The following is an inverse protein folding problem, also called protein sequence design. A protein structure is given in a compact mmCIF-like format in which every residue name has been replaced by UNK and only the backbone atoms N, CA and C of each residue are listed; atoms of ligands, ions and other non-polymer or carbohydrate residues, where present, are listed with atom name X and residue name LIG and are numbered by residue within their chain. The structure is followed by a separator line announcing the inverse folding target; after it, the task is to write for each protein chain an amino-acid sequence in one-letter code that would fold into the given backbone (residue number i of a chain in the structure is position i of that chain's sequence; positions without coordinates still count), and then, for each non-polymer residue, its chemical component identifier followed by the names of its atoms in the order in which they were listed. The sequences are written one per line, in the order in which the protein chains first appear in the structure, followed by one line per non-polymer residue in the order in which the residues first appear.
data_IF_759901873476
#
_entry.id   IF_759901873476
#
_cell.length_a   1.000
_cell.length_b   1.000
_cell.length_c   1.000
_cell.angle_alpha   90.00
_cell.angle_beta   90.00
_cell.angle_gamma   90.00
#
_symmetry.space_group_name_H-M   'P 1'
#
loop_
_entity.id
_entity.type
_entity.pdbx_description
1 polymer ?
#
# COMPACT_ATOMS: atom_id res chain seq x y z
N UNK A 1 -17.11 -3.87 -4.41
CA UNK A 1 -17.06 -3.59 -3.25
C UNK A 1 -16.14 -4.27 -2.67
N UNK A 2 -16.17 -4.40 -1.75
CA UNK A 2 -15.32 -4.90 -0.23
C UNK A 2 -14.55 -6.30 -0.70
N UNK A 3 -15.48 -7.43 -1.60
CA UNK A 3 -15.03 -8.66 -1.58
C UNK A 3 -13.75 -8.51 -2.79
N UNK A 4 -14.38 -7.81 -3.77
CA UNK A 4 -13.37 -7.29 -5.14
C UNK A 4 -12.10 -6.70 -4.84
N UNK A 5 -12.19 -5.99 -4.04
CA UNK A 5 -11.12 -5.49 -3.04
C UNK A 5 -9.87 -6.36 -2.28
N UNK A 6 -10.83 -7.22 -1.25
CA UNK A 6 -9.91 -8.18 -1.19
C UNK A 6 -9.80 -9.04 -2.00
N UNK A 7 -10.54 -9.61 -3.22
CA UNK A 7 -9.77 -10.53 -4.01
C UNK A 7 -8.24 -9.57 -4.86
N UNK A 8 -8.56 -8.88 -4.85
CA UNK A 8 -7.89 -8.28 -5.83
C UNK A 8 -6.11 -7.54 -5.34
N UNK A 9 -6.44 -7.79 -3.83
CA UNK A 9 -5.08 -7.36 -3.03
C UNK A 9 -4.62 -8.87 -2.74
N UNK A 10 -5.33 -10.19 -2.77
CA UNK A 10 -4.88 -11.15 -2.34
C UNK A 10 -4.21 -11.64 -3.70
N UNK A 11 -4.69 -11.53 -4.76
CA UNK A 11 -4.19 -11.46 -6.16
C UNK A 11 -2.79 -10.93 -6.04
N UNK A 12 -2.27 -10.04 -5.47
CA UNK A 12 -0.86 -9.26 -5.63
C UNK A 12 -0.36 -9.70 -4.94
N UNK A 13 -0.66 -10.62 -3.13
CA UNK A 13 0.18 -11.05 -2.23
C UNK A 13 0.46 -12.55 -3.12
N UNK A 14 -0.24 -13.37 -3.68
CA UNK A 14 0.12 -14.53 -4.49
C UNK A 14 1.19 -14.48 -5.23
N UNK A 15 0.94 -13.11 -6.48
CA UNK A 15 1.92 -12.71 -7.60
C UNK A 15 3.01 -12.72 -6.95
N UNK A 16 3.25 -12.23 -5.63
CA UNK A 16 4.06 -11.71 -4.66
C UNK A 16 5.02 -13.41 -4.42
N UNK A 17 4.18 -13.42 -3.72
CA UNK A 17 4.96 -15.04 -3.27
C UNK A 17 5.22 -16.00 -4.03
N UNK A 18 4.25 -16.21 -5.35
CA UNK A 18 4.68 -16.98 -6.50
C UNK A 18 6.31 -16.29 -7.11
N UNK A 19 6.59 -15.28 -7.04
CA UNK A 19 7.81 -14.51 -7.70
C UNK A 19 7.80 -13.20 -7.16
N UNK A 20 9.04 -13.13 -6.39
CA UNK A 20 9.29 -12.54 -5.68
C UNK A 20 10.25 -11.61 -6.15
N UNK A 21 10.78 -11.98 -7.00
CA UNK A 21 11.90 -11.52 -8.22
C UNK A 21 11.55 -9.90 -8.82
N UNK A 22 10.02 -10.34 -9.25
CA UNK A 22 9.47 -9.50 -10.49
C UNK A 22 9.13 -8.34 -9.52
N UNK A 23 9.15 -8.31 -8.43
CA UNK A 23 8.76 -7.31 -7.58
C UNK A 23 9.82 -5.88 -7.70
N UNK A 24 9.51 -4.74 -7.80
CA UNK A 24 10.36 -3.56 -7.73
C UNK A 24 10.37 -2.96 -6.56
N UNK A 25 11.72 -2.59 -5.83
CA UNK A 25 11.82 -1.65 -5.30
C UNK A 25 11.21 -0.47 -4.81
N UNK A 26 10.49 0.28 -3.96
CA UNK A 26 9.99 1.69 -4.53
C UNK A 26 11.09 2.75 -5.09
N UNK A 27 12.15 2.47 -4.51
CA UNK A 27 13.45 3.45 -4.61
C UNK A 27 14.44 2.32 -4.86
N UNK A 28 15.40 2.48 -5.36
CA UNK A 28 17.42 1.23 -5.40
C UNK A 28 17.39 1.04 -4.19
N UNK A 29 18.07 0.22 -3.90
CA UNK A 29 18.56 0.07 -2.41
C UNK A 29 17.43 0.21 -1.49
N UNK A 30 16.14 0.40 -1.49
CA UNK A 30 15.11 0.11 -0.32
C UNK A 30 14.61 -1.22 -0.14
N UNK A 31 13.96 -1.46 0.49
CA UNK A 31 13.55 -3.04 1.23
C UNK A 31 11.90 -2.21 1.73
N UNK A 32 11.29 -1.37 0.63
CA UNK A 32 10.29 -1.20 0.17
C UNK A 32 9.46 -1.50 -0.80
N UNK A 33 9.20 -2.73 -1.38
CA UNK A 33 8.52 -2.63 -2.59
C UNK A 33 6.94 -2.07 -2.86
N UNK A 34 6.21 -2.41 -4.47
CA UNK A 34 4.76 -2.24 -4.96
C UNK A 34 4.57 -2.94 -5.24
N UNK A 35 3.65 -3.28 -5.39
CA UNK A 35 2.45 -4.50 -6.60
C UNK A 35 1.93 -3.32 -7.80
N UNK A 36 1.91 -3.61 -8.82
CA UNK A 36 1.14 -3.34 -10.00
C UNK A 36 -0.04 -2.51 -9.29
N UNK A 37 -1.18 -3.27 -8.49
CA UNK A 37 -1.99 -2.57 -8.02
C UNK A 37 -2.18 -1.41 -7.37
N UNK A 38 -1.07 -1.40 -6.51
CA UNK A 38 -0.60 -0.40 -5.65
C UNK A 38 -0.34 1.34 -6.84
N UNK A 39 0.44 0.55 -7.74
CA UNK A 39 1.24 1.39 -8.57
C UNK A 39 -0.58 2.17 -9.23
N UNK A 40 -1.08 1.13 -9.93
CA UNK A 40 -2.60 2.05 -10.31
C UNK A 40 -3.19 2.26 -9.35
N UNK A 41 -3.50 1.91 -8.31
CA UNK A 41 -4.44 2.80 -7.20
C UNK A 41 -3.82 4.39 -7.11
N UNK A 42 -2.54 4.71 -7.05
CA UNK A 42 -1.55 5.55 -6.83
C UNK A 42 -2.14 6.70 -7.66
N UNK A 43 -2.22 6.41 -8.64
CA UNK A 43 -2.54 7.02 -9.79
C UNK A 43 -3.96 7.73 -9.70
N UNK A 44 -4.74 6.39 -9.42
CA UNK A 44 -6.05 6.69 -9.32
C UNK A 44 -6.63 7.83 -7.84
N UNK A 45 -5.94 7.21 -6.60
CA UNK A 45 -5.99 8.11 -5.83
C UNK A 45 -5.37 9.57 -5.56
N UNK A 46 -4.41 10.00 -6.41
CA UNK A 46 -4.02 10.62 -6.74
C UNK A 46 -5.02 11.62 -7.68
N UNK A 47 -5.68 11.39 -8.78
CA UNK A 47 -6.55 12.17 -9.55
C UNK A 47 -7.64 12.21 -8.27
N UNK A 48 -8.51 11.36 -7.59
CA UNK A 48 -9.67 11.90 -6.44
C UNK A 48 -9.16 13.07 -5.58
N UNK A 49 -7.72 12.70 -5.06
CA UNK A 49 -7.31 13.97 -4.26
C UNK A 49 -7.15 15.18 -5.04
N UNK A 50 -6.82 15.37 -6.10
CA UNK A 50 -7.13 16.52 -6.97
C UNK A 50 -8.07 17.11 -7.47
N UNK A 51 -9.32 15.88 -7.42
CA UNK A 51 -10.80 16.62 -7.87
C UNK A 51 -11.34 17.38 -6.92
N UNK A 52 -10.65 16.80 -5.58
CA UNK A 52 -11.73 17.29 -4.13
C UNK A 52 -11.00 19.06 -4.12
N UNK A 53 -9.34 18.79 -4.12
CA UNK A 53 -8.83 19.89 -3.75
C UNK A 53 -7.82 20.28 -4.82
N UNK A 54 -7.26 20.40 -5.72
CA UNK A 54 -6.20 20.51 -6.41
C UNK A 54 -4.80 20.65 -6.07
N UNK A 55 -4.96 21.81 -5.20
CA UNK A 55 -3.90 22.22 -3.84
C UNK A 55 -2.98 21.01 -3.37
N UNK A 56 -4.15 20.12 -2.81
CA UNK A 56 -3.53 19.11 -1.61
C UNK A 56 -2.80 17.55 -2.77
N UNK A 57 -2.71 17.78 -3.58
CA UNK A 57 -1.99 16.66 -4.30
C UNK A 57 -0.39 16.27 -4.19
N UNK A 58 0.17 17.54 -4.19
CA UNK A 58 1.38 17.82 -3.84
C UNK A 58 1.63 17.40 -2.34
N UNK A 59 0.74 17.55 -1.67
CA UNK A 59 0.83 17.60 -0.29
C UNK A 59 0.30 15.78 -0.17
N UNK A 60 -0.26 15.29 -0.10
CA UNK A 60 -0.84 13.81 -0.35
C UNK A 60 0.57 12.99 -0.69
N UNK A 61 0.68 13.56 -2.10
CA UNK A 61 2.16 12.54 -2.30
C UNK A 61 3.01 12.63 -1.73
N UNK A 62 3.52 13.41 -1.17
CA UNK A 62 4.60 14.19 -0.13
C UNK A 62 4.66 13.40 1.37
N UNK A 63 3.12 13.43 1.45
CA UNK A 63 3.46 12.13 2.73
C UNK A 63 3.07 10.90 2.90
N UNK A 64 2.92 10.45 1.09
CA UNK A 64 3.31 9.24 1.15
C UNK A 64 4.42 9.02 1.19
N UNK A 65 5.39 9.68 0.35
CA UNK A 65 6.31 9.18 0.30
C UNK A 65 7.51 9.27 1.55
N UNK A 66 6.65 10.28 2.53
CA UNK A 66 8.09 10.06 3.53
C UNK A 66 7.36 8.99 5.06
N UNK A 67 6.06 8.64 4.66
CA UNK A 67 5.54 7.32 5.00
C UNK A 67 6.41 6.19 5.01
N UNK A 68 6.35 5.72 3.69
CA UNK A 68 7.08 4.72 3.09
C UNK A 68 8.72 4.96 2.98
N UNK A 69 9.54 6.04 3.29
CA UNK A 69 10.68 5.95 3.61
C UNK A 69 11.06 6.00 4.85
N UNK A 70 9.81 6.46 5.88
CA UNK A 70 10.12 5.68 7.39
C UNK A 70 9.10 4.48 7.80
N UNK A 71 9.19 3.92 6.56
CA UNK A 71 8.24 2.60 6.93
C UNK A 71 8.61 1.88 8.24
N UNK A 72 10.36 1.30 8.17
CA UNK A 72 10.86 0.73 9.11
C UNK A 72 11.06 1.13 10.42
N UNK A 73 11.07 2.39 10.89
CA UNK A 73 10.58 2.69 12.34
C UNK A 73 9.50 3.23 12.70
N UNK A 74 7.97 2.50 11.73
CA UNK A 74 6.93 2.76 12.35
C UNK A 74 6.15 1.72 11.96
N UNK A 75 6.63 0.73 11.25
CA UNK A 75 6.16 -0.45 11.39
C UNK A 75 5.10 -1.17 12.25
N UNK A 76 5.42 -1.24 13.61
CA UNK A 76 4.73 -1.50 14.67
C UNK A 76 3.56 -0.41 15.24
N UNK A 77 3.66 0.33 14.86
CA UNK A 77 2.58 1.40 14.64
C UNK A 77 1.42 1.20 14.36
N UNK A 78 1.25 0.18 13.05
CA UNK A 78 -0.11 -0.22 11.88
C UNK A 78 -0.68 -1.48 12.77
N UNK A 79 -1.65 -1.52 12.51
CA UNK A 79 -2.29 -2.59 13.01
C UNK A 79 -2.55 -3.52 11.57
N UNK A 80 -3.21 -4.36 12.32
CA UNK A 80 -3.21 -5.97 11.33
C UNK A 80 -4.17 -5.31 10.72
N UNK A 81 -4.61 -5.87 9.19
CA UNK A 81 -5.43 -5.43 8.15
C UNK A 81 -6.47 -6.18 7.95
N UNK A 82 -7.47 -4.81 7.81
CA UNK A 82 -8.90 -5.55 7.87
C UNK A 82 -9.07 -5.92 6.46
N UNK A 83 -7.85 -5.81 5.54
CA UNK A 83 -8.65 -7.03 4.56
C UNK A 83 -7.83 -8.30 4.33
N UNK A 84 -7.08 -8.85 5.29
CA UNK A 84 -6.95 -9.80 5.63
C UNK A 84 -6.30 -10.52 6.68
N UNK A 85 -6.45 -11.90 6.97
CA UNK A 85 -6.32 -12.84 8.17
C UNK A 85 -4.98 -13.02 8.05
N UNK A 86 -4.52 -12.17 8.17
CA UNK A 86 -2.64 -12.49 8.27
C UNK A 86 -2.38 -11.66 9.27
N UNK A 87 -1.57 -12.18 10.32
CA UNK A 87 -0.51 -11.42 10.91
C UNK A 87 0.66 -10.38 10.78
N UNK A 88 1.09 -10.78 9.57
CA UNK A 88 2.09 -10.42 8.60
C UNK A 88 1.60 -9.34 7.87
N UNK A 89 0.27 -8.88 7.78
CA UNK A 89 -0.17 -8.02 7.19
C UNK A 89 -0.93 -7.13 7.44
N UNK A 90 -0.39 -5.72 7.58
CA UNK A 90 -0.65 -4.30 8.62
C UNK A 90 -1.51 -3.51 7.06
N UNK A 91 -2.04 -2.36 7.70
CA UNK A 91 -2.71 -1.09 7.05
C UNK A 91 -1.96 0.27 7.53
N UNK A 92 -1.41 0.78 6.68
CA UNK A 92 -1.41 2.17 6.55
C UNK A 92 -2.09 3.01 6.24
N UNK A 93 -2.86 4.03 7.69
CA UNK A 93 -3.63 4.66 7.57
C UNK A 93 -3.23 6.16 6.77
N UNK A 94 -4.01 7.01 6.09
CA UNK A 94 -3.42 7.94 5.50
C UNK A 94 -4.45 8.97 4.81
N UNK A 95 -5.06 9.76 5.36
CA UNK A 95 -6.14 10.88 4.79
C UNK A 95 -7.09 10.22 4.09
N UNK A 96 -7.36 9.60 4.98
CA UNK A 96 -8.51 8.44 4.05
C UNK A 96 -8.70 7.54 3.41
N UNK A 97 -7.29 6.57 2.94
CA UNK A 97 -6.84 5.82 2.30
C UNK A 97 -6.48 4.73 2.97
N UNK A 98 -6.43 3.28 2.66
CA UNK A 98 -5.94 2.92 3.47
C UNK A 98 -4.92 1.58 2.61
N UNK A 99 -3.81 1.82 3.22
CA UNK A 99 -2.95 0.78 2.66
C UNK A 99 -2.04 -0.21 2.80
N UNK A 100 -2.65 -1.59 2.31
CA UNK A 100 -1.96 -3.04 3.08
C UNK A 100 -0.83 -3.42 2.45
N UNK A 101 -0.12 -3.59 3.72
CA UNK A 101 1.27 -4.23 2.99
C UNK A 101 1.70 -5.59 3.77
N UNK A 102 2.54 -6.36 2.93
CA UNK A 102 2.44 -7.55 3.64
C UNK A 102 4.57 -7.62 4.27
N UNK A 103 4.55 -7.81 5.11
CA UNK A 103 5.92 -8.42 6.10
C UNK A 103 6.76 -9.51 5.77
N UNK A 104 7.55 -9.34 4.56
CA UNK A 104 7.85 -10.43 4.26
C UNK A 104 9.63 -10.09 5.61
N UNK A 105 9.52 -11.40 6.49
CA UNK A 105 10.57 -11.27 7.43
C UNK A 105 11.47 -11.78 6.83
N UNK A 106 11.55 -12.96 6.22
CA UNK A 106 12.66 -13.81 5.46
C UNK A 106 13.40 -13.07 4.40
N UNK A 107 12.72 -11.85 3.76
CA UNK A 107 13.81 -11.00 2.91
C UNK A 107 13.80 -9.85 3.52
N UNK A 108 13.29 -9.91 4.61
CA UNK A 108 13.39 -8.44 5.38
C UNK A 108 12.62 -7.01 4.41
N UNK A 109 11.52 -7.27 3.77
CA UNK A 109 11.08 -6.53 2.95
C UNK A 109 9.74 -6.07 3.43
N UNK A 110 8.80 -4.87 3.14
CA UNK A 110 7.37 -4.59 3.11
C UNK A 110 7.26 -4.10 1.38
N UNK A 111 5.87 -5.03 1.32
CA UNK A 111 5.44 -4.98 -0.11
C UNK A 111 4.26 -4.06 -0.28
N UNK A 112 4.32 -3.22 -0.50
CA UNK A 112 2.58 -2.56 -0.78
C UNK A 112 1.81 -3.02 -1.48
N UNK A 113 0.72 -3.44 -1.15
CA UNK A 113 -0.31 -4.42 -1.64
C UNK A 113 -1.42 -3.66 -2.72
N UNK A 114 -1.79 -2.37 -1.97
CA UNK A 114 -2.60 -1.69 -3.07
C UNK A 114 -2.65 -0.54 -2.22
N UNK A 115 -3.69 0.57 -2.53
CA UNK A 115 -4.54 1.82 -2.02
C UNK A 115 -5.90 1.75 -2.02
N UNK A 116 -6.54 1.47 -0.80
CA UNK A 116 -7.98 1.43 -0.42
C UNK A 116 -8.50 2.58 -0.36
N UNK A 117 -9.56 3.13 -0.76
CA UNK A 117 -9.93 4.20 -0.74
C UNK A 117 -11.21 4.14 0.37
N UNK A 118 -11.24 4.20 1.52
CA UNK A 118 -12.19 3.95 2.54
C UNK A 118 -13.25 4.62 2.51
N UNK A 119 -13.57 5.47 2.53
CA UNK A 119 -14.77 6.71 2.43
C UNK A 119 -15.59 5.88 1.18
N UNK A 120 -15.15 5.64 -0.45
CA UNK A 120 -15.68 4.79 -1.44
C UNK A 120 -15.89 3.89 -1.48
N UNK A 121 -15.17 2.79 -0.87
CA UNK A 121 -15.44 1.62 -0.50
C UNK A 121 -16.51 0.81 0.30
N UNK A 122 -16.96 1.48 1.43
CA UNK A 122 -18.35 1.30 1.82
C UNK A 122 -19.26 1.74 2.03
#
# INVERSE_FOLDING_TARGET
MINEVKKKLQEELDKYLLDKAAFMPYYPGMNVFFSDLYKENLEAASAFVKSQNEAEVKNFNLYLDTIIVNMHTKVKKYKKSIYFDDENIKDIQNQGFSIPFFIDEGKGVYVLLGIVNSEITL
#
